data_IF_511250129491
#
_entry.id   IF_511250129491
#
_cell.length_a   1.000
_cell.length_b   1.000
_cell.length_c   1.000
_cell.angle_alpha   90.00
_cell.angle_beta   90.00
_cell.angle_gamma   90.00
#
_symmetry.space_group_name_H-M   'P 1'
#
loop_
_entity.id
_entity.type
_entity.pdbx_description
1 polymer ?
#
# COMPACT_ATOMS: atom_id res chain seq x y z
N UNK A 1 7.04 -23.54 2.43
CA UNK A 1 6.96 -23.16 1.53
C UNK A 1 6.64 -24.55 0.52
N UNK A 2 8.16 -25.15 0.49
CA UNK A 2 8.45 -26.08 -0.44
C UNK A 2 7.59 -27.89 -0.44
N UNK A 3 7.36 -28.12 0.47
CA UNK A 3 6.50 -29.78 0.77
C UNK A 3 5.12 -29.20 0.33
N UNK A 4 4.42 -27.58 0.49
CA UNK A 4 3.07 -27.86 0.01
C UNK A 4 2.72 -27.32 -1.58
N UNK A 5 3.93 -27.12 -2.08
CA UNK A 5 4.09 -26.99 -3.63
C UNK A 5 4.23 -28.21 -4.21
N UNK A 6 4.92 -29.45 -3.49
CA UNK A 6 5.04 -30.35 -3.98
C UNK A 6 3.92 -31.17 -3.85
N UNK A 7 2.78 -31.05 -2.82
CA UNK A 7 1.92 -31.77 -2.67
C UNK A 7 0.67 -31.21 -4.15
N UNK A 8 0.69 -29.96 -4.27
CA UNK A 8 0.05 -29.66 -5.27
C UNK A 8 0.42 -29.31 -6.44
N UNK A 9 1.58 -29.61 -6.71
CA UNK A 9 1.99 -30.01 -8.40
C UNK A 9 1.24 -30.60 -9.38
N UNK A 10 0.22 -31.85 -9.25
CA UNK A 10 -0.59 -31.97 -10.27
C UNK A 10 -1.56 -31.43 -9.91
N UNK A 11 -2.11 -30.10 -9.55
CA UNK A 11 -3.29 -29.26 -9.44
C UNK A 11 -2.50 -27.73 -9.93
N UNK A 12 -0.86 -27.57 -10.39
CA UNK A 12 -1.13 -26.13 -10.67
C UNK A 12 -0.79 -26.30 -12.46
N UNK A 13 -1.45 -25.16 -12.46
CA UNK A 13 -1.33 -24.66 -14.04
C UNK A 13 0.24 -24.01 -14.45
N UNK A 14 0.97 -24.89 -15.35
CA UNK A 14 2.02 -24.34 -15.74
C UNK A 14 2.11 -23.58 -16.92
N UNK A 15 2.13 -22.47 -16.31
CA UNK A 15 2.21 -21.00 -17.57
C UNK A 15 3.36 -21.05 -18.26
N UNK A 16 3.74 -20.61 -19.60
CA UNK A 16 4.86 -20.93 -20.19
C UNK A 16 5.43 -19.89 -20.07
N UNK A 17 7.22 -20.34 -20.04
CA UNK A 17 7.50 -19.26 -19.75
C UNK A 17 7.59 -17.67 -21.29
N UNK A 18 7.33 -16.88 -19.88
CA UNK A 18 6.83 -15.53 -20.42
C UNK A 18 8.38 -14.21 -20.25
N UNK A 19 8.23 -13.61 -21.39
CA UNK A 19 9.69 -12.66 -21.24
C UNK A 19 8.85 -11.85 -20.05
N UNK A 20 10.56 -11.30 -19.60
CA UNK A 20 10.19 -10.43 -18.11
C UNK A 20 9.68 -9.05 -18.72
N UNK A 21 8.68 -8.87 -17.87
CA UNK A 21 7.26 -7.42 -17.59
C UNK A 21 7.74 -6.62 -17.54
N UNK A 22 9.13 -6.39 -16.44
CA UNK A 22 9.85 -5.32 -16.40
C UNK A 22 10.51 -5.04 -17.15
N UNK A 23 11.42 -5.84 -18.21
CA UNK A 23 11.46 -5.17 -19.52
C UNK A 23 11.28 -4.69 -20.47
N UNK A 24 10.10 -5.07 -20.97
CA UNK A 24 8.76 -4.60 -21.61
C UNK A 24 8.20 -3.47 -20.90
N UNK A 25 8.11 -2.98 -19.57
CA UNK A 25 7.49 -1.85 -19.05
C UNK A 25 8.26 -0.78 -19.16
N UNK A 26 9.97 -1.28 -18.70
CA UNK A 26 10.85 -0.29 -18.62
C UNK A 26 11.19 0.12 -19.98
N UNK A 27 10.67 -0.38 -21.26
CA UNK A 27 11.09 -0.12 -22.58
C UNK A 27 10.03 1.11 -22.95
N UNK A 28 8.84 0.71 -22.60
CA UNK A 28 7.54 1.53 -22.96
C UNK A 28 7.72 2.77 -22.37
N UNK A 29 8.49 2.77 -20.75
CA UNK A 29 8.52 4.49 -20.05
C UNK A 29 9.70 5.02 -20.39
N UNK A 30 10.81 4.15 -20.69
CA UNK A 30 11.94 4.57 -21.76
C UNK A 30 10.88 5.37 -22.68
N UNK A 31 10.81 4.70 -23.72
CA UNK A 31 10.34 4.97 -25.06
C UNK A 31 9.19 6.72 -24.82
N UNK A 32 8.19 6.57 -23.81
CA UNK A 32 7.54 7.71 -23.53
C UNK A 32 8.21 8.81 -22.94
N UNK A 33 9.66 8.83 -22.04
CA UNK A 33 9.80 9.65 -21.47
C UNK A 33 10.93 10.68 -22.44
N UNK A 34 11.80 9.30 -23.52
CA UNK A 34 12.84 9.76 -24.39
C UNK A 34 11.97 10.37 -25.97
N UNK A 35 11.29 9.93 -26.13
CA UNK A 35 10.86 10.47 -27.94
C UNK A 35 9.88 11.49 -27.80
N UNK A 36 9.36 11.97 -26.79
CA UNK A 36 8.80 13.70 -27.02
C UNK A 36 8.13 13.84 -25.63
N UNK A 37 8.06 13.27 -24.39
CA UNK A 37 7.22 13.59 -23.20
C UNK A 37 7.32 14.85 -22.36
N UNK A 38 8.61 14.73 -21.48
CA UNK A 38 9.29 15.44 -20.80
C UNK A 38 8.79 15.08 -19.48
N UNK A 39 9.45 14.64 -18.36
CA UNK A 39 8.79 14.22 -16.80
C UNK A 39 7.50 15.11 -16.79
N UNK A 40 7.68 16.39 -17.12
CA UNK A 40 5.99 17.05 -16.81
C UNK A 40 4.72 16.56 -17.46
N UNK A 41 5.07 16.19 -18.33
CA UNK A 41 3.60 15.62 -19.30
C UNK A 41 3.20 14.42 -18.65
N UNK A 42 4.37 13.44 -18.93
CA UNK A 42 4.21 12.41 -17.64
C UNK A 42 3.01 12.42 -16.32
N UNK A 43 3.10 13.91 -15.52
CA UNK A 43 2.40 13.65 -14.44
C UNK A 43 0.83 14.31 -14.84
N UNK A 44 0.87 15.24 -16.21
CA UNK A 44 -0.30 15.94 -16.38
C UNK A 44 -1.06 14.38 -16.86
N UNK A 45 -0.93 13.45 -17.15
CA UNK A 45 -1.62 12.30 -17.51
C UNK A 45 -3.11 12.58 -18.48
N UNK A 46 -2.72 12.71 -20.10
CA UNK A 46 -3.81 12.74 -20.81
C UNK A 46 -3.74 11.25 -21.45
N UNK A 47 -4.60 10.76 -22.01
CA UNK A 47 -5.01 9.95 -22.86
C UNK A 47 -4.18 9.73 -24.52
N UNK A 48 -3.88 11.06 -24.89
CA UNK A 48 -3.08 11.25 -25.73
C UNK A 48 -1.44 10.97 -24.98
N UNK A 49 -0.82 11.25 -24.64
CA UNK A 49 -0.06 10.68 -24.35
C UNK A 49 0.57 9.47 -23.86
N UNK A 50 0.05 8.68 -23.66
CA UNK A 50 -0.44 7.11 -23.80
C UNK A 50 -0.63 6.20 -25.42
N UNK A 51 -1.67 7.16 -25.92
CA UNK A 51 -1.95 6.27 -27.16
C UNK A 51 -0.49 6.50 -28.14
N UNK A 52 0.41 7.38 -28.00
CA UNK A 52 1.67 7.63 -28.44
C UNK A 52 2.45 6.84 -28.40
N UNK A 53 2.65 5.49 -27.47
CA UNK A 53 3.56 4.48 -27.49
C UNK A 53 2.86 3.56 -27.40
N UNK A 54 1.44 3.17 -27.91
CA UNK A 54 1.10 2.16 -28.83
C UNK A 54 1.64 2.09 -30.05
N UNK A 55 2.15 1.05 -30.31
CA UNK A 55 2.55 0.41 -32.07
C UNK A 55 1.95 0.25 -33.31
N UNK A 56 0.13 0.79 -33.24
CA UNK A 56 -0.29 1.00 -34.20
C UNK A 56 0.06 2.71 -34.33
N UNK A 57 0.20 3.33 -33.42
CA UNK A 57 -0.26 4.91 -33.22
C UNK A 57 1.47 5.51 -34.24
N UNK A 58 2.41 4.48 -33.92
CA UNK A 58 3.90 4.71 -34.12
C UNK A 58 3.75 4.25 -35.47
N UNK A 59 3.21 3.58 -35.81
CA UNK A 59 2.95 2.83 -37.60
C UNK A 59 2.46 3.99 -38.52
N UNK A 60 0.81 5.05 -37.51
CA UNK A 60 0.57 5.95 -38.37
C UNK A 60 1.25 7.05 -38.66
N UNK A 61 2.42 7.20 -37.27
CA UNK A 61 3.76 8.73 -37.61
C UNK A 61 4.32 8.48 -38.60
N UNK A 62 4.19 7.03 -39.60
CA UNK A 62 5.50 7.00 -40.65
C UNK A 62 6.85 6.25 -40.00
N UNK A 63 6.94 6.19 -38.97
CA UNK A 63 8.22 5.61 -38.46
C UNK A 63 8.41 4.25 -38.15
N UNK A 64 9.63 3.93 -38.73
CA UNK A 64 9.70 1.99 -38.94
C UNK A 64 10.02 1.92 -37.89
N UNK A 65 8.82 -0.02 -37.17
CA UNK A 65 9.11 -0.09 -36.18
C UNK A 65 10.55 -1.05 -36.13
N UNK A 66 11.49 -0.83 -35.73
CA UNK A 66 12.39 -1.74 -35.13
C UNK A 66 12.00 -2.49 -34.11
N UNK A 67 11.74 -3.85 -34.40
CA UNK A 67 10.91 -5.17 -34.01
C UNK A 67 12.28 -5.09 -32.80
N UNK A 68 13.74 -4.42 -32.67
CA UNK A 68 13.99 -4.80 -31.41
C UNK A 68 13.89 -4.03 -30.11
N UNK A 69 13.16 -2.69 -30.82
CA UNK A 69 13.44 -1.23 -29.86
C UNK A 69 11.91 -1.35 -29.43
N UNK A 70 10.96 -1.79 -30.05
CA UNK A 70 9.51 -1.83 -29.67
C UNK A 70 9.25 -3.19 -29.60
N UNK A 71 8.87 -4.05 -28.56
CA UNK A 71 8.68 -5.41 -28.62
C UNK A 71 7.20 -5.43 -27.87
N UNK A 72 6.70 -4.18 -27.33
CA UNK A 72 5.21 -4.30 -26.56
C UNK A 72 4.24 -4.20 -27.61
N UNK A 73 3.40 -4.38 -27.71
CA UNK A 73 1.61 -4.96 -27.81
C UNK A 73 1.07 -3.32 -27.46
N UNK A 74 0.10 -3.04 -28.29
CA UNK A 74 -0.90 -1.60 -27.68
C UNK A 74 -1.58 -2.25 -26.29
N UNK A 75 -2.26 -3.09 -26.31
CA UNK A 75 -3.07 -3.16 -25.43
C UNK A 75 -2.13 -3.96 -24.28
N UNK A 76 -0.72 -3.98 -24.34
CA UNK A 76 0.44 -4.00 -22.64
C UNK A 76 0.72 -2.07 -22.21
N UNK A 77 0.34 -1.09 -23.39
CA UNK A 77 -0.05 -0.09 -23.18
C UNK A 77 -0.63 0.55 -22.55
N UNK A 78 -2.28 -0.07 -22.67
CA UNK A 78 -3.31 0.11 -22.47
C UNK A 78 -3.30 -0.45 -20.26
N UNK A 79 -2.94 -1.67 -20.75
CA UNK A 79 -2.87 -2.05 -19.45
C UNK A 79 -1.77 -1.44 -18.44
N UNK A 80 -0.70 -0.73 -18.80
CA UNK A 80 0.43 0.03 -18.38
C UNK A 80 -0.13 1.15 -17.96
N UNK A 81 -1.13 1.67 -18.46
CA UNK A 81 -1.43 3.26 -18.31
C UNK A 81 -2.46 3.08 -17.36
N UNK A 82 -3.31 1.73 -17.34
CA UNK A 82 -4.25 1.42 -15.96
C UNK A 82 -3.69 1.23 -14.85
N UNK A 83 -2.33 0.19 -14.73
CA UNK A 83 -1.32 -0.34 -13.88
C UNK A 83 -1.12 1.20 -12.95
N UNK A 84 -0.52 2.46 -13.67
CA UNK A 84 -0.28 3.90 -12.72
C UNK A 84 -1.23 4.49 -12.66
N UNK A 85 -2.65 4.39 -13.04
CA UNK A 85 -3.22 4.73 -12.92
C UNK A 85 -4.28 4.34 -11.40
N UNK A 86 -3.94 3.15 -11.15
CA UNK A 86 -4.16 2.31 -9.81
C UNK A 86 -3.54 2.62 -8.52
N UNK A 87 -1.83 2.95 -9.45
CA UNK A 87 -0.93 3.24 -8.42
C UNK A 87 -0.95 4.36 -7.65
N UNK A 88 -1.86 5.28 -8.42
CA UNK A 88 -1.89 6.36 -7.80
C UNK A 88 -3.04 6.18 -6.07
N UNK A 89 -3.69 5.14 -5.56
CA UNK A 89 -4.23 4.58 -4.56
C UNK A 89 -3.15 4.44 -3.85
N UNK A 90 -1.94 4.11 -3.98
CA UNK A 90 -1.24 3.37 -3.23
C UNK A 90 -0.22 4.73 -2.59
N UNK A 91 -0.01 5.44 -2.93
CA UNK A 91 0.68 7.32 -2.69
C UNK A 91 0.69 7.31 -1.97
N UNK A 92 -1.22 7.35 -0.75
CA UNK A 92 -1.55 7.91 0.19
C UNK A 92 -1.42 6.40 1.44
N UNK A 93 -0.99 5.27 1.00
CA UNK A 93 -0.88 3.96 1.82
C UNK A 93 0.45 4.48 3.01
N UNK A 94 1.29 4.94 2.65
CA UNK A 94 2.45 5.59 3.58
C UNK A 94 2.13 6.10 4.53
N UNK A 95 1.07 7.10 4.65
CA UNK A 95 0.10 7.97 5.63
C UNK A 95 0.07 7.06 6.86
N UNK A 96 -1.09 6.32 5.92
CA UNK A 96 -1.52 4.89 6.66
C UNK A 96 -0.59 4.29 7.47
N UNK A 97 0.34 3.99 6.82
CA UNK A 97 1.74 2.96 7.44
C UNK A 97 2.56 4.26 8.17
N UNK A 98 2.82 5.28 8.26
CA UNK A 98 3.36 6.27 9.66
C UNK A 98 2.76 5.83 10.46
N UNK A 99 1.11 6.19 10.27
CA UNK A 99 0.27 6.31 11.89
C UNK A 99 0.18 4.66 12.33
N UNK A 100 0.53 3.55 11.48
CA UNK A 100 0.05 1.90 12.15
C UNK A 100 1.28 1.50 13.24
N UNK A 101 2.31 1.88 11.99
CA UNK A 101 3.79 1.00 13.09
C UNK A 101 4.98 1.87 12.66
N UNK A 102 4.64 2.99 11.24
CA UNK A 102 6.24 3.74 11.07
C UNK A 102 6.54 4.87 12.32
N UNK A 103 6.01 5.16 13.21
CA UNK A 103 6.60 5.59 14.41
C UNK A 103 6.46 5.23 15.97
N UNK A 104 6.88 3.15 15.46
CA UNK A 104 6.74 2.38 16.78
C UNK A 104 8.01 2.63 17.60
N UNK A 105 9.62 3.38 17.02
CA UNK A 105 10.49 3.58 17.95
C UNK A 105 9.77 4.58 19.19
N UNK A 106 9.26 5.89 18.49
CA UNK A 106 8.74 6.54 19.33
C UNK A 106 8.03 6.09 20.58
N UNK A 107 6.80 5.53 19.87
CA UNK A 107 6.17 4.64 20.59
C UNK A 107 6.50 3.52 21.85
N UNK A 108 7.73 2.86 21.18
CA UNK A 108 8.45 2.27 22.55
C UNK A 108 9.37 3.15 23.26
N UNK A 109 9.73 4.50 23.23
CA UNK A 109 10.34 5.10 23.58
C UNK A 109 9.33 5.51 25.00
N UNK A 110 8.05 5.99 24.44
CA UNK A 110 7.00 6.28 25.48
C UNK A 110 6.64 5.19 26.40
N UNK A 111 7.14 4.45 26.07
CA UNK A 111 6.68 2.55 27.14
C UNK A 111 7.56 2.78 28.26
N UNK A 112 8.95 3.58 28.30
CA UNK A 112 10.06 3.56 28.82
C UNK A 112 9.87 4.75 29.87
N UNK A 113 8.83 5.29 29.87
CA UNK A 113 8.27 6.61 30.59
C UNK A 113 7.27 6.11 31.28
N UNK A 114 6.71 4.92 30.98
CA UNK A 114 5.11 4.28 31.80
C UNK A 114 5.89 3.01 32.88
N UNK A 115 4.96 3.30 33.47
CA UNK A 115 4.72 2.31 34.48
C UNK A 115 4.53 0.75 34.39
N UNK A 116 5.53 0.28 34.26
CA UNK A 116 5.41 -1.52 33.71
C UNK A 116 4.95 -2.15 35.16
N UNK A 117 3.40 -2.57 35.69
CA UNK A 117 2.89 -3.45 36.41
C UNK A 117 2.87 -4.50 35.93
N UNK A 118 4.62 -5.21 35.74
CA UNK A 118 4.79 -6.94 35.84
C UNK A 118 4.82 -6.93 34.25
N UNK A 119 4.62 -6.26 33.15
CA UNK A 119 4.73 -6.52 31.81
C UNK A 119 5.22 -6.14 31.23
N UNK A 120 6.71 -7.15 30.17
CA UNK A 120 7.72 -6.07 29.53
C UNK A 120 7.46 -5.26 28.21
N UNK A 121 7.61 -4.30 27.91
CA UNK A 121 7.58 -3.43 27.16
C UNK A 121 7.44 -3.86 25.76
N UNK A 122 8.56 -5.07 25.56
CA UNK A 122 8.03 -5.68 24.09
C UNK A 122 6.83 -6.36 24.13
N UNK A 123 6.06 -6.92 24.77
CA UNK A 123 5.35 -7.29 24.85
C UNK A 123 3.95 -6.52 24.36
N UNK A 124 4.06 -4.80 24.10
CA UNK A 124 2.75 -3.90 23.55
C UNK A 124 2.85 -4.21 21.98
N UNK A 125 4.33 -4.64 21.48
CA UNK A 125 4.40 -4.85 20.28
C UNK A 125 3.21 -5.83 19.57
N UNK A 126 3.21 -7.15 20.38
CA UNK A 126 2.56 -8.47 20.33
C UNK A 126 1.15 -8.10 19.82
N UNK A 127 0.50 -7.35 20.47
CA UNK A 127 -1.04 -6.62 20.72
C UNK A 127 -1.48 -6.14 19.24
N UNK A 128 -0.53 -5.76 18.30
CA UNK A 128 -1.05 -5.17 16.96
C UNK A 128 -1.26 -7.13 16.38
N UNK A 129 -0.33 -7.69 16.35
CA UNK A 129 -0.74 -9.02 15.61
C UNK A 129 -2.20 -10.06 15.83
N UNK A 130 -1.80 -9.85 17.58
CA UNK A 130 -3.06 -10.72 18.54
C UNK A 130 -4.17 -9.92 17.61
N UNK A 131 -4.57 -8.65 17.68
CA UNK A 131 -5.82 -7.67 17.92
C UNK A 131 -5.83 -8.28 15.62
N UNK A 132 -4.94 -8.81 15.06
CA UNK A 132 -5.00 -8.40 13.63
C UNK A 132 -5.81 -10.37 13.57
N UNK A 133 -5.33 -11.09 14.37
CA UNK A 133 -5.96 -12.51 14.28
C UNK A 133 -7.34 -12.67 15.19
N UNK A 134 -7.43 -12.00 16.11
CA UNK A 134 -9.28 -11.93 16.77
C UNK A 134 -9.72 -10.88 15.69
N UNK A 135 -9.64 -9.79 15.34
CA UNK A 135 -10.46 -9.08 14.31
C UNK A 135 -10.76 -9.50 12.91
N UNK A 136 -9.50 -10.37 12.54
CA UNK A 136 -9.90 -10.83 11.07
C UNK A 136 -11.10 -11.91 11.19
N UNK A 137 -11.70 -12.75 11.95
CA UNK A 137 -12.59 -13.65 12.31
C UNK A 137 -13.97 -12.23 12.30
N UNK A 138 -13.92 -11.53 13.53
CA UNK A 138 -14.67 -10.87 13.53
C UNK A 138 -15.36 -9.46 12.37
N UNK A 139 -14.52 -9.55 11.42
CA UNK A 139 -14.77 -8.49 10.70
C UNK A 139 -15.54 -9.48 9.33
N UNK A 140 -15.52 -10.36 8.77
CA UNK A 140 -15.44 -11.34 8.20
C UNK A 140 -16.38 -12.02 8.41
N UNK A 141 -17.05 -12.36 9.23
CA UNK A 141 -17.71 -13.20 9.79
C UNK A 141 -19.07 -12.91 10.36
N UNK A 142 -18.75 -11.74 11.34
CA UNK A 142 -19.80 -10.81 11.82
C UNK A 142 -20.06 -9.30 10.98
N UNK A 143 -19.13 -8.58 11.31
CA UNK A 143 -19.32 -7.34 10.75
C UNK A 143 -19.65 -7.09 9.27
N UNK A 144 -19.36 -7.56 7.88
CA UNK A 144 -19.60 -8.13 6.69
C UNK A 144 -20.97 -8.68 6.57
N UNK A 145 -21.44 -10.02 7.15
CA UNK A 145 -22.62 -10.20 7.46
C UNK A 145 -24.04 -8.99 7.69
N UNK A 146 -23.58 -8.67 8.58
CA UNK A 146 -24.42 -7.57 9.32
C UNK A 146 -24.51 -6.55 8.61
N UNK A 147 -23.49 -5.95 7.82
CA UNK A 147 -23.77 -4.90 6.56
C UNK A 147 -24.59 -5.43 6.12
N UNK A 148 -24.58 -6.67 4.92
CA UNK A 148 -24.88 -7.38 3.94
C UNK A 148 -26.67 -7.24 4.49
N UNK A 149 -26.90 -7.84 5.95
CA UNK A 149 -28.50 -7.44 6.68
C UNK A 149 -28.78 -6.27 6.04
N UNK A 150 -28.13 -5.36 6.49
CA UNK A 150 -28.66 -3.88 6.68
C UNK A 150 -28.63 -3.33 5.06
N UNK A 151 -28.63 -4.05 4.38
CA UNK A 151 -27.95 -4.05 2.72
C UNK A 151 -27.19 -2.61 2.34
N UNK A 152 -26.29 -2.26 3.45
CA UNK A 152 -25.39 -1.38 3.23
C UNK A 152 -24.48 -1.89 2.32
N UNK A 153 -24.12 -1.13 1.08
CA UNK A 153 -22.98 -1.62 0.25
C UNK A 153 -21.68 -0.98 0.71
N UNK A 154 -21.21 -1.94 1.89
CA UNK A 154 -19.47 -1.47 2.30
C UNK A 154 -18.61 -1.36 1.01
N UNK A 155 -18.22 -0.44 0.04
CA UNK A 155 -17.48 -0.40 -0.84
C UNK A 155 -16.34 0.05 -0.49
N UNK A 156 -14.62 -0.47 -1.36
CA UNK A 156 -13.54 -0.49 -1.07
C UNK A 156 -13.70 0.94 -0.41
N UNK A 157 -13.69 1.72 -1.02
CA UNK A 157 -13.30 3.68 -0.93
C UNK A 157 -13.96 3.61 0.82
N UNK A 158 -15.61 3.07 1.23
CA UNK A 158 -15.48 3.74 2.11
C UNK A 158 -14.79 2.21 3.40
N UNK A 159 -14.26 1.27 3.18
CA UNK A 159 -13.17 0.22 3.85
C UNK A 159 -12.14 1.44 4.60
N UNK A 160 -11.61 1.75 3.09
CA UNK A 160 -10.09 2.54 3.53
C UNK A 160 -10.56 3.89 4.12
N UNK A 161 -11.79 4.63 4.29
CA UNK A 161 -11.80 5.66 5.08
C UNK A 161 -11.94 5.13 6.54
N UNK A 162 -12.77 4.30 6.42
CA UNK A 162 -12.81 3.82 8.16
C UNK A 162 -11.69 3.12 8.93
N UNK A 163 -10.72 2.93 8.30
CA UNK A 163 -9.44 2.55 8.70
C UNK A 163 -8.78 3.59 8.78
N UNK A 164 -8.59 4.51 7.72
CA UNK A 164 -7.61 6.14 7.88
C UNK A 164 -8.39 6.37 9.50
N UNK A 165 -9.89 6.75 10.02
CA UNK A 165 -10.20 6.97 11.00
C UNK A 165 -10.24 6.68 12.16
N UNK A 166 -9.56 5.20 11.99
CA UNK A 166 -9.36 4.57 13.33
C UNK A 166 -7.73 4.70 13.58
N UNK A 167 -7.01 5.12 12.62
CA UNK A 167 -5.83 5.38 12.28
C UNK A 167 -5.45 6.97 12.92
N UNK A 168 -6.36 7.83 12.91
CA UNK A 168 -6.47 9.57 13.61
C UNK A 168 -6.59 9.32 14.90
N UNK A 169 -7.74 8.40 14.99
CA UNK A 169 -8.10 8.46 16.83
C UNK A 169 -7.10 7.65 17.23
N UNK A 170 -6.48 6.26 16.93
CA UNK A 170 -5.15 6.15 17.54
C UNK A 170 -4.07 7.11 17.82
N UNK A 171 -3.47 8.12 16.69
CA UNK A 171 -2.69 8.97 17.02
C UNK A 171 -3.04 10.06 17.66
N UNK A 172 -4.33 10.38 18.16
CA UNK A 172 -5.22 11.16 18.77
C UNK A 172 -4.85 10.98 20.48
N UNK A 173 -5.07 9.65 20.69
CA UNK A 173 -5.10 9.22 21.80
C UNK A 173 -3.41 9.12 22.47
N UNK A 174 -2.56 9.19 21.26
CA UNK A 174 -0.86 8.94 21.47
C UNK A 174 -0.68 10.19 22.05
N UNK A 175 -1.20 10.93 21.12
CA UNK A 175 -0.92 12.87 21.36
C UNK A 175 -1.23 13.08 23.08
N UNK A 176 -2.61 12.65 23.08
CA UNK A 176 -3.00 12.75 24.71
C UNK A 176 -2.29 12.25 25.70
N UNK A 177 -1.47 10.81 25.46
CA UNK A 177 -0.68 10.42 26.56
C UNK A 177 0.18 10.74 26.40
N UNK A 178 1.28 10.83 25.48
CA UNK A 178 2.55 11.84 25.50
C UNK A 178 1.92 13.36 26.09
N UNK A 179 1.40 13.99 25.77
CA UNK A 179 0.87 15.43 26.70
C UNK A 179 0.82 14.80 28.45
N UNK A 180 0.07 13.83 28.74
CA UNK A 180 -0.25 13.27 30.29
C UNK A 180 1.38 13.06 30.59
N UNK A 181 2.19 12.27 30.38
CA UNK A 181 3.53 11.82 30.74
C UNK A 181 4.38 13.12 30.64
N UNK A 182 4.06 13.90 30.28
CA UNK A 182 4.89 15.40 30.20
C UNK A 182 4.69 16.21 30.97
N UNK A 183 3.35 16.26 31.36
CA UNK A 183 2.55 17.35 32.47
C UNK A 183 2.51 16.51 33.90
N UNK A 184 2.83 14.96 33.72
CA UNK A 184 3.09 14.20 35.44
C UNK A 184 4.53 14.10 35.49
N UNK A 185 5.31 13.77 34.88
CA UNK A 185 7.03 13.82 35.34
C UNK A 185 7.66 14.86 35.46
N UNK A 186 8.81 14.85 36.57
CA UNK A 186 9.34 15.91 36.80
C UNK A 186 10.42 16.16 35.74
N UNK A 187 10.54 15.18 34.47
CA UNK A 187 11.67 16.26 33.72
C UNK A 187 10.83 17.32 32.52
N UNK A 188 9.61 17.04 32.56
CA UNK A 188 8.73 17.42 32.07
C UNK A 188 8.94 17.39 29.93
N UNK A 189 9.26 18.16 29.58
CA UNK A 189 9.70 17.39 28.21
C UNK A 189 10.46 17.13 27.92
N UNK A 190 11.34 16.53 28.80
CA UNK A 190 12.98 15.06 28.41
C UNK A 190 12.40 14.40 28.96
N UNK A 191 11.38 13.38 29.48
CA UNK A 191 10.71 13.05 29.76
C UNK A 191 11.16 11.22 29.31
N UNK A 192 10.83 11.34 28.09
CA UNK A 192 10.83 9.60 27.45
C UNK A 192 12.67 9.81 27.12
N UNK A 193 13.11 10.93 26.90
CA UNK A 193 14.92 10.78 26.76
C UNK A 193 15.55 10.18 27.41
N UNK A 194 15.35 11.07 28.90
CA UNK A 194 16.43 10.65 30.67
C UNK A 194 15.71 9.54 31.10
N UNK A 195 14.58 9.11 30.76
CA UNK A 195 14.27 8.12 31.24
C UNK A 195 14.83 6.84 30.56
N UNK A 196 14.78 6.76 29.27
CA UNK A 196 15.50 5.71 28.33
C UNK A 196 17.28 5.85 28.31
N UNK A 197 17.62 7.10 29.60
CA UNK A 197 18.88 7.24 29.95
C UNK A 197 18.86 6.52 30.83
N UNK A 198 18.28 5.79 32.17
CA UNK A 198 18.51 5.13 32.84
C UNK A 198 18.12 6.24 33.87
N UNK A 199 17.63 7.55 34.07
CA UNK A 199 17.28 8.59 35.41
C UNK A 199 15.82 7.85 35.95
N UNK A 200 15.63 7.77 37.20
CA UNK A 200 14.89 7.19 37.71
C UNK A 200 14.23 8.12 38.51
N UNK A 201 14.47 9.48 38.44
CA UNK A 201 13.37 10.48 38.85
C UNK A 201 12.09 11.21 37.90
N UNK A 202 12.70 10.59 36.32
CA UNK A 202 11.62 10.77 35.13
C UNK A 202 10.45 9.86 35.14
N UNK A 203 10.41 8.77 36.00
CA UNK A 203 9.11 7.93 35.78
C UNK A 203 7.86 8.55 35.61
N UNK A 204 6.83 7.94 35.30
CA UNK A 204 5.29 8.43 35.55
C UNK A 204 4.55 7.32 35.90
N UNK A 205 3.78 7.59 37.27
CA UNK A 205 2.65 6.25 37.48
C UNK A 205 1.64 5.97 36.46
N UNK A 206 1.69 6.78 34.81
CA UNK A 206 0.73 5.86 33.99
C UNK A 206 0.79 4.63 33.72
N UNK A 207 -0.06 4.18 33.53
CA UNK A 207 0.12 2.30 33.54
C UNK A 207 0.33 2.43 32.20
N UNK A 208 1.25 1.40 31.75
CA UNK A 208 1.66 0.94 30.46
C UNK A 208 0.40 0.64 29.35
N UNK A 209 -0.62 -0.57 30.11
CA UNK A 209 -1.74 -0.70 29.44
C UNK A 209 -2.46 0.41 29.03
N UNK A 210 -2.50 1.79 28.85
CA UNK A 210 -3.13 2.67 28.51
C UNK A 210 -2.72 3.31 26.47
N UNK A 211 -1.58 2.47 26.50
CA UNK A 211 -1.32 1.98 24.59
C UNK A 211 -1.81 1.12 24.50
N UNK A 212 -2.29 0.45 25.19
CA UNK A 212 -3.37 -0.78 24.17
C UNK A 212 -3.85 -0.10 22.84
N UNK A 213 -5.20 0.88 23.47
CA UNK A 213 -5.80 1.45 22.39
C UNK A 213 -5.30 2.05 21.09
N UNK A 214 -3.76 2.31 21.62
CA UNK A 214 -3.32 3.22 20.88
C UNK A 214 -2.47 2.04 19.27
N UNK A 215 -2.25 1.10 19.95
CA UNK A 215 -1.84 -0.09 18.95
C UNK A 215 -3.00 -1.02 18.61
N UNK A 216 -4.00 -1.34 19.30
CA UNK A 216 -5.33 -2.01 18.81
C UNK A 216 -6.06 -1.54 17.39
N UNK A 217 -6.19 0.10 17.86
CA UNK A 217 -7.20 0.75 16.89
C UNK A 217 -6.43 0.58 15.84
N UNK A 218 -5.01 1.27 15.65
CA UNK A 218 -4.38 1.01 14.13
C UNK A 218 -4.71 -0.37 13.32
N UNK A 219 -4.14 -1.01 13.51
CA UNK A 219 -4.08 -3.07 13.72
C UNK A 219 -5.88 -3.14 12.78
N UNK A 220 -6.60 -3.05 13.70
CA UNK A 220 -8.26 -2.86 12.69
C UNK A 220 -8.29 -1.83 12.15
N UNK A 221 -7.82 -1.08 11.62
CA UNK A 221 -7.56 -0.08 10.67
C UNK A 221 -6.69 -0.71 9.93
N UNK A 222 -5.43 -1.27 9.89
CA UNK A 222 -4.59 -2.31 9.04
C UNK A 222 -5.74 -3.33 7.73
N UNK A 223 -6.30 -4.11 8.84
CA UNK A 223 -7.58 -4.87 7.98
C UNK A 223 -8.14 -4.35 7.13
N UNK A 224 -8.72 -3.02 7.34
CA UNK A 224 -9.09 -2.35 6.23
C UNK A 224 -8.59 -1.32 5.12
N UNK A 225 -7.49 -1.13 5.56
CA UNK A 225 -6.55 -0.12 4.40
C UNK A 225 -5.96 -1.21 3.45
N UNK A 226 -5.21 -2.20 4.01
CA UNK A 226 -4.08 -2.81 3.39
C UNK A 226 -4.79 -4.05 2.54
N UNK A 227 -5.59 -4.67 3.33
CA UNK A 227 -6.64 -5.62 2.64
C UNK A 227 -7.09 -4.98 1.31
N UNK A 228 -8.06 -4.54 1.51
CA UNK A 228 -8.83 -3.28 0.44
C UNK A 228 -7.39 -2.91 -0.36
N UNK A 229 -6.60 -2.84 -0.13
CA UNK A 229 -5.51 -1.93 -0.88
C UNK A 229 -4.73 -3.08 -2.08
N UNK A 230 -5.06 -4.42 -1.51
CA UNK A 230 -4.16 -5.81 -1.90
C UNK A 230 -5.08 -6.40 -3.12
N UNK A 231 -6.71 -6.13 -2.51
CA UNK A 231 -7.85 -6.68 -3.46
C UNK A 231 -7.83 -5.74 -4.30
N UNK A 232 -8.25 -4.51 -4.63
CA UNK A 232 -7.84 -3.34 -5.62
C UNK A 232 -7.02 -3.47 -6.23
N UNK A 233 -5.72 -3.71 -5.74
CA UNK A 233 -4.20 -3.92 -6.61
C UNK A 233 -4.67 -5.47 -7.63
N UNK A 234 -5.26 -6.72 -6.95
CA UNK A 234 -5.21 -7.62 -7.70
C UNK A 234 -6.53 -7.38 -8.64
N UNK A 235 -7.65 -6.42 -8.01
CA UNK A 235 -8.55 -6.51 -9.77
C UNK A 235 -8.44 -5.55 -10.63
N UNK A 236 -7.71 -4.79 -10.75
CA UNK A 236 -7.34 -3.67 -11.47
C UNK A 236 -6.06 -4.19 -11.75
N UNK A 237 -5.46 -5.38 -11.78
CA UNK A 237 -3.40 -5.49 -12.30
C UNK A 237 -3.95 -6.28 -13.69
N UNK A 238 -3.73 -6.62 -14.58
CA UNK A 238 -3.60 -7.24 -15.73
C UNK A 238 -2.66 -8.87 -15.15
N UNK A 239 -3.17 -9.73 -15.73
CA UNK A 239 -2.46 -11.04 -14.84
C UNK A 239 -0.86 -11.21 -15.45
N UNK A 240 -0.66 -10.68 -16.10
CA UNK A 240 1.11 -10.66 -16.20
C UNK A 240 1.49 -9.44 -15.48
N UNK A 241 0.66 -8.47 -15.08
CA UNK A 241 1.82 -7.31 -14.31
C UNK A 241 0.84 -7.28 -12.82
N UNK A 242 1.15 -8.09 -12.16
CA UNK A 242 0.40 -8.17 -10.62
C UNK A 242 1.32 -8.56 -9.76
N UNK A 243 2.88 -8.84 -9.99
CA UNK A 243 3.44 -9.05 -9.40
C UNK A 243 4.53 -7.36 -9.94
N UNK A 244 4.62 -6.54 -10.57
CA UNK A 244 5.03 -5.26 -10.74
C UNK A 244 4.31 -4.05 -9.85
N UNK A 245 2.73 -4.69 -9.97
CA UNK A 245 2.10 -3.81 -9.36
C UNK A 245 2.12 -4.25 -7.79
N UNK A 246 2.24 -4.93 -7.33
CA UNK A 246 2.65 -5.66 -5.73
C UNK A 246 4.65 -4.89 -5.48
N UNK A 247 5.36 -4.64 -6.34
CA UNK A 247 6.32 -4.18 -6.47
C UNK A 247 6.27 -3.14 -6.37
N UNK A 248 5.50 -1.99 -6.61
CA UNK A 248 4.86 -0.84 -6.83
C UNK A 248 4.49 -0.83 -5.80
N UNK A 249 3.71 -1.04 -4.66
CA UNK A 249 3.10 -1.16 -3.70
C UNK A 249 4.13 -1.17 -2.37
N UNK A 250 4.95 -1.93 -2.44
CA UNK A 250 6.03 -2.41 -1.83
C UNK A 250 7.21 -1.53 -1.43
N UNK A 251 7.36 -1.17 -2.99
CA UNK A 251 7.96 0.15 -3.03
C UNK A 251 7.93 1.87 -2.02
N UNK A 252 6.50 1.45 -2.47
CA UNK A 252 5.64 2.84 -1.45
C UNK A 252 6.12 2.86 -0.20
N UNK A 253 5.79 1.81 0.50
CA UNK A 253 6.01 1.18 1.77
C UNK A 253 7.73 1.88 1.90
N UNK A 254 8.79 1.66 1.28
CA UNK A 254 10.22 1.96 1.18
C UNK A 254 10.40 2.95 1.43
N UNK A 255 9.85 4.23 0.60
CA UNK A 255 9.49 5.52 0.59
C UNK A 255 8.62 6.19 2.28
N UNK A 256 7.71 5.56 2.76
CA UNK A 256 7.27 5.48 4.15
C UNK A 256 8.56 5.51 5.35
N UNK A 257 9.25 3.78 4.88
CA UNK A 257 10.63 4.48 6.45
C UNK A 257 11.36 5.27 6.00
N UNK A 258 11.92 5.44 4.81
CA UNK A 258 12.70 6.46 4.15
C UNK A 258 12.21 7.59 5.01
N UNK A 259 10.97 8.53 4.92
CA UNK A 259 10.74 9.49 5.70
C UNK A 259 10.51 9.30 7.15
N UNK A 260 9.99 8.73 7.40
CA UNK A 260 10.25 8.24 8.96
C UNK A 260 11.76 8.40 9.79
N UNK A 261 12.50 8.05 9.07
CA UNK A 261 14.26 8.11 9.19
C UNK A 261 14.65 9.43 8.97
N UNK A 262 14.16 10.16 7.81
CA UNK A 262 14.11 11.47 7.79
C UNK A 262 13.79 11.87 9.18
N UNK A 263 12.55 12.14 9.52
CA UNK A 263 11.72 12.92 10.43
C UNK A 263 12.43 12.53 11.83
N UNK A 264 13.38 11.30 12.17
CA UNK A 264 13.90 11.25 13.67
C UNK A 264 14.59 12.42 14.49
N UNK A 265 14.78 13.43 13.77
CA UNK A 265 15.38 14.46 14.65
C UNK A 265 13.86 14.82 15.43
N UNK A 266 12.80 15.03 15.18
CA UNK A 266 11.64 15.43 15.36
C UNK A 266 10.95 13.98 15.98
N UNK A 267 11.24 12.78 16.01
CA UNK A 267 10.78 11.90 16.83
C UNK A 267 11.40 11.90 18.14
N UNK A 268 12.18 13.07 18.46
CA UNK A 268 12.53 12.82 20.00
C UNK A 268 12.11 13.81 20.68
N UNK A 269 12.27 14.20 22.04
CA UNK A 269 12.29 15.05 23.08
C UNK A 269 12.58 16.37 22.53
N UNK A 270 12.14 17.68 22.68
CA UNK A 270 10.49 17.82 23.20
C UNK A 270 9.40 17.50 22.70
N UNK A 271 10.56 17.37 21.10
CA UNK A 271 8.88 17.90 20.00
C UNK A 271 8.11 16.28 19.97
N UNK A 272 8.34 15.52 20.71
CA UNK A 272 7.29 14.09 20.76
C UNK A 272 5.83 13.83 20.18
N UNK A 273 5.31 15.08 20.87
CA UNK A 273 3.57 15.50 20.72
C UNK A 273 3.17 15.80 19.13
N UNK A 274 4.16 16.23 18.88
CA UNK A 274 4.07 16.92 17.53
C UNK A 274 3.79 16.12 16.02
N UNK A 275 4.49 14.43 16.12
CA UNK A 275 4.60 13.87 15.70
C UNK A 275 3.52 13.07 15.33
N UNK A 276 2.70 12.96 16.80
CA UNK A 276 0.72 12.25 16.43
C UNK A 276 0.02 13.58 16.18
N UNK A 277 0.27 14.72 17.03
CA UNK A 277 -0.80 15.33 16.02
C UNK A 277 -0.72 15.75 14.62
N UNK A 278 0.42 15.79 14.45
CA UNK A 278 0.45 15.71 12.28
C UNK A 278 0.26 14.66 11.96
N UNK A 279 0.21 13.49 12.31
CA UNK A 279 -0.26 12.28 11.54
C UNK A 279 -1.84 12.12 12.25
N UNK A 280 -2.22 12.56 13.52
CA UNK A 280 -3.33 12.52 13.59
C UNK A 280 -4.57 13.48 12.38
N UNK A 281 -3.79 14.72 12.05
CA UNK A 281 -4.72 15.45 10.91
C UNK A 281 -4.47 14.92 9.67
N UNK A 282 -3.16 14.39 9.55
CA UNK A 282 -2.97 13.86 8.24
C UNK A 282 -3.66 12.39 8.00
N UNK A 283 -4.14 11.77 9.05
CA UNK A 283 -4.71 10.55 8.46
C UNK A 283 -6.31 10.74 8.42
N UNK A 284 -6.52 12.39 9.31
CA UNK A 284 -7.95 12.57 9.05
C UNK A 284 -8.85 13.35 7.77
N UNK A 285 -7.20 14.08 7.21
CA UNK A 285 -7.53 14.68 6.19
C UNK A 285 -7.61 13.61 4.97
N UNK A 286 -6.36 12.83 5.22
CA UNK A 286 -6.67 11.50 4.05
C UNK A 286 -7.90 10.99 4.03
N UNK A 287 -8.54 10.53 5.04
CA UNK A 287 -9.75 9.69 5.28
C UNK A 287 -10.89 10.19 4.51
N UNK A 288 -11.40 11.50 4.67
CA UNK A 288 -12.06 12.54 3.86
C UNK A 288 -11.58 13.02 2.71
N UNK A 289 -10.60 13.21 2.09
CA UNK A 289 -10.36 13.16 1.00
C UNK A 289 -9.88 12.25 -0.17
N UNK A 290 -9.62 10.92 0.59
CA UNK A 290 -9.79 9.39 -0.31
C UNK A 290 -10.98 8.78 -0.94
N UNK A 291 -12.36 9.34 -0.13
CA UNK A 291 -13.82 9.00 -0.88
C UNK A 291 -14.19 10.26 -1.69
N UNK A 292 -13.89 10.71 -1.22
CA UNK A 292 -13.75 12.61 -2.39
C UNK A 292 -13.15 12.39 -4.20
N UNK A 293 -11.48 12.63 -4.00
CA UNK A 293 -11.08 12.28 -4.82
C UNK A 293 -11.15 10.88 -5.71
N UNK A 294 -11.48 10.04 -5.09
CA UNK A 294 -11.17 8.37 -5.49
C UNK A 294 -12.37 8.08 -5.72
N UNK A 295 -13.71 8.73 -5.84
CA UNK A 295 -15.29 8.09 -6.07
C UNK A 295 -15.35 7.35 -7.40
N UNK A 296 -13.87 8.29 -8.42
CA UNK A 296 -14.21 7.57 -9.79
C UNK A 296 -13.97 6.09 -10.29
N UNK A 297 -12.97 5.34 -8.79
CA UNK A 297 -12.63 4.47 -8.91
C UNK A 297 -13.43 3.64 -8.13
N UNK A 298 -14.67 3.80 -7.16
CA UNK A 298 -15.80 2.88 -6.72
C UNK A 298 -16.56 2.28 -8.01
N UNK A 299 -16.27 2.73 -9.59
CA UNK A 299 -16.75 1.77 -10.38
C UNK A 299 -16.50 0.33 -10.95
N UNK A 300 -16.86 -0.89 -10.50
CA UNK A 300 -16.12 -1.80 -11.11
C UNK A 300 -16.19 -1.89 -12.25
N UNK A 301 -14.65 -1.94 -12.36
CA UNK A 301 -14.18 -2.18 -14.11
C UNK A 301 -14.09 -3.34 -14.03
N UNK A 302 -14.99 -3.46 -15.45
CA UNK A 302 -15.42 -4.93 -16.23
C UNK A 302 -14.41 -5.39 -16.41
N UNK A 303 -13.57 -6.41 -15.93
CA UNK A 303 -12.63 -7.54 -16.12
C UNK A 303 -12.70 -8.63 -14.87
N UNK A 304 -14.36 -9.34 -15.65
CA UNK A 304 -14.49 -9.97 -14.50
C UNK A 304 -14.55 -11.11 -15.96
N UNK A 305 -13.51 -11.24 -16.23
CA UNK A 305 -13.18 -12.46 -17.13
C UNK A 305 -12.61 -13.56 -15.80
N UNK A 306 -12.81 -14.42 -15.35
CA UNK A 306 -11.98 -15.48 -14.28
C UNK A 306 -10.75 -16.27 -15.40
N UNK A 307 -11.48 -15.98 -16.75
CA UNK A 307 -10.51 -17.21 -17.65
C UNK A 307 -9.42 -16.08 -17.94
N UNK A 308 -9.55 -14.75 -17.94
CA UNK A 308 -8.53 -13.78 -18.37
C UNK A 308 -7.34 -13.90 -16.51
N UNK A 309 -8.15 -13.50 -15.32
CA UNK A 309 -7.21 -14.15 -13.96
C UNK A 309 -6.55 -15.04 -13.83
N UNK A 310 -6.71 -15.84 -14.59
CA UNK A 310 -6.57 -17.42 -14.66
C UNK A 310 -5.25 -17.66 -15.55
N UNK A 311 -5.32 -16.51 -16.67
CA UNK A 311 -4.10 -16.36 -17.37
C UNK A 311 -4.35 -17.39 -19.03
N UNK A 312 -5.48 -17.95 -19.07
CA UNK A 312 -5.64 -18.60 -19.97
C UNK A 312 -6.03 -18.09 -21.55
N UNK A 313 -6.13 -16.37 -21.43
CA UNK A 313 -6.03 -15.75 -23.03
C UNK A 313 -5.00 -15.06 -22.98
N UNK A 314 -4.00 -15.30 -21.98
CA UNK A 314 -2.68 -14.88 -22.73
C UNK A 314 -1.95 -15.24 -24.04
N UNK A 315 -1.88 -13.97 -25.09
CA UNK A 315 -1.22 -14.56 -25.81
C UNK A 315 -0.10 -15.28 -26.26
N UNK A 316 0.18 -16.57 -26.27
CA UNK A 316 1.45 -17.24 -26.56
C UNK A 316 2.42 -16.34 -27.28
N UNK A 317 3.61 -16.07 -26.66
CA UNK A 317 4.41 -15.69 -27.58
C UNK A 317 5.39 -16.14 -28.74
N UNK A 318 4.91 -17.21 -28.97
CA UNK A 318 5.03 -18.57 -29.81
C UNK A 318 4.58 -18.46 -30.69
N UNK A 319 3.02 -17.82 -30.65
CA UNK A 319 2.29 -17.90 -31.96
C UNK A 319 2.80 -16.42 -32.94
N UNK A 320 3.24 -15.46 -32.62
CA UNK A 320 3.68 -14.54 -33.03
C UNK A 320 4.82 -14.23 -33.50
N UNK A 321 5.82 -15.16 -33.68
CA UNK A 321 6.99 -15.82 -34.66
C UNK A 321 6.87 -16.43 -36.07
N UNK A 322 5.74 -16.79 -36.29
CA UNK A 322 5.54 -17.46 -37.39
C UNK A 322 4.80 -16.00 -38.60
N UNK A 323 5.72 -15.35 -38.83
CA UNK A 323 5.73 -14.24 -40.04
C UNK A 323 4.68 -15.20 -41.15
N UNK A 324 3.81 -14.73 -42.08
CA UNK A 324 2.85 -15.19 -42.81
C UNK A 324 3.84 -15.90 -44.15
N UNK A 325 5.27 -15.88 -44.34
CA UNK A 325 5.95 -16.37 -45.54
C UNK A 325 6.15 -17.87 -45.22
N UNK A 326 6.13 -18.32 -43.75
CA UNK A 326 6.15 -20.20 -43.60
C UNK A 326 4.80 -20.80 -44.52
N UNK A 327 3.91 -20.06 -44.60
CA UNK A 327 2.29 -21.00 -45.21
C UNK A 327 3.32 -21.30 -46.78
N UNK A 328 4.25 -20.62 -47.74
CA UNK A 328 4.33 -20.86 -49.33
C UNK A 328 5.62 -21.46 -49.07
N UNK A 329 6.37 -22.59 -48.12
CA UNK A 329 7.11 -23.64 -48.86
C UNK A 329 6.59 -24.66 -47.70
N UNK A 330 5.14 -25.35 -48.18
CA UNK A 330 4.93 -26.59 -48.17
C UNK A 330 5.24 -27.13 -49.48
#
# INVERSE_FOLDING_TARGET
MPIVLIIVWKRLYKAPPQGSVLTEAKGVVKHLLFVKGGWKRCWKGGDDFWNRAKPSYIRETGVEIDTKVVYWDDRFVDELRQSFDACKIFFLIPIFGLSDGGIGSTTSLMSVAMKVNGAPNDLMSNFNSLSIVIFTPLINYVLYPWLEKRKIRFTPMWRICVGFMLGSISMMIGAILQWRIYTESACGYEATTRSSDGDSDCYTDISLWWQIPMIVLPAIGELFVMVTSYELAYTRAPARMKGLIYAACLFTSAISSALTLALNPILLDPYLIWPYVALAIASFVAGFCFPIFFKHLDKPVVFNDFDRMEGKQQPNQIDTLHTPDDEKKA
#
